data_IF_186850707075
#
_entry.id   IF_186850707075
#
_cell.length_a   1.000
_cell.length_b   1.000
_cell.length_c   1.000
_cell.angle_alpha   90.00
_cell.angle_beta   90.00
_cell.angle_gamma   90.00
#
_symmetry.space_group_name_H-M   'P 1'
#
loop_
_entity.id
_entity.type
_entity.pdbx_description
1 polymer ?
#
# COMPACT_ATOMS: atom_id res chain seq x y z
N UNK A 1 28.61 27.37 -2.98
CA UNK A 1 28.73 26.48 -1.39
C UNK A 1 28.21 25.54 -1.28
N UNK A 2 28.91 24.15 -1.11
CA UNK A 2 28.49 23.09 -0.93
C UNK A 2 27.84 22.74 0.25
N UNK A 3 26.88 22.67 0.98
CA UNK A 3 26.45 22.15 1.80
C UNK A 3 27.27 21.02 2.94
N UNK A 4 27.51 20.84 3.90
CA UNK A 4 28.13 20.04 4.47
C UNK A 4 27.19 19.08 4.66
N UNK A 5 27.32 17.92 4.57
CA UNK A 5 26.33 16.73 4.66
C UNK A 5 25.45 16.71 6.34
N UNK A 6 26.47 17.05 7.05
CA UNK A 6 26.39 17.04 8.34
C UNK A 6 24.78 18.26 8.34
N UNK A 7 25.11 19.39 7.69
CA UNK A 7 24.16 20.72 7.47
C UNK A 7 22.78 19.88 7.18
N UNK A 8 23.16 19.33 6.01
CA UNK A 8 21.60 18.74 5.33
C UNK A 8 21.26 17.86 6.06
N UNK A 9 21.42 17.09 7.00
CA UNK A 9 21.29 16.23 8.01
C UNK A 9 20.54 16.86 8.85
N UNK A 10 20.88 18.21 9.35
CA UNK A 10 20.76 18.76 10.35
C UNK A 10 18.92 19.69 10.30
N UNK A 11 19.34 19.72 8.47
CA UNK A 11 18.32 20.71 7.72
C UNK A 11 16.47 19.74 7.32
N UNK A 12 17.18 18.37 7.16
CA UNK A 12 16.38 17.40 7.22
C UNK A 12 15.63 16.79 8.38
N UNK A 13 16.41 16.49 9.25
CA UNK A 13 15.71 16.46 10.94
C UNK A 13 15.11 17.79 11.27
N UNK A 14 15.12 18.67 11.21
CA UNK A 14 14.19 19.58 11.43
C UNK A 14 13.42 19.81 10.93
N UNK A 15 13.01 20.15 9.47
CA UNK A 15 12.22 20.08 8.43
C UNK A 15 11.21 18.96 8.95
N UNK A 16 11.47 17.92 8.62
CA UNK A 16 10.66 16.72 9.11
C UNK A 16 10.57 16.06 10.40
N UNK A 17 11.15 16.64 11.15
CA UNK A 17 10.52 16.71 12.88
C UNK A 17 11.01 15.32 12.72
N UNK A 18 12.19 14.75 12.54
CA UNK A 18 12.94 13.38 12.81
C UNK A 18 14.26 13.61 13.94
N UNK A 19 14.73 12.63 13.97
CA UNK A 19 16.26 12.65 15.00
C UNK A 19 17.12 12.52 13.95
N UNK A 20 18.55 13.63 13.74
CA UNK A 20 19.77 13.81 12.87
C UNK A 20 20.53 11.70 12.98
N UNK A 21 19.75 11.20 14.24
CA UNK A 21 20.78 10.31 14.18
C UNK A 21 19.74 8.99 13.42
N UNK A 22 18.56 9.12 12.77
CA UNK A 22 17.79 8.08 12.03
C UNK A 22 18.39 8.09 10.67
N UNK A 23 18.89 9.63 10.29
CA UNK A 23 19.35 9.34 8.84
C UNK A 23 20.36 9.11 8.77
N UNK A 24 21.52 9.40 10.10
CA UNK A 24 23.23 8.53 9.92
C UNK A 24 22.52 7.12 10.04
N UNK A 25 22.06 6.49 10.37
CA UNK A 25 21.69 4.81 10.63
C UNK A 25 21.42 4.44 9.04
N UNK A 26 20.89 4.87 8.52
CA UNK A 26 20.45 4.95 6.61
C UNK A 26 21.62 5.07 5.99
N UNK A 27 22.47 6.07 6.62
CA UNK A 27 23.95 6.45 5.31
C UNK A 27 24.70 5.45 5.76
N UNK A 28 24.81 4.80 7.17
CA UNK A 28 25.56 3.85 7.95
C UNK A 28 25.54 2.43 7.44
N UNK A 29 24.08 1.77 7.01
CA UNK A 29 23.54 0.54 6.61
C UNK A 29 23.73 0.02 4.94
N UNK A 30 24.59 0.88 4.45
CA UNK A 30 24.68 0.99 3.28
C UNK A 30 24.17 -0.02 2.14
N UNK A 31 22.85 0.63 1.61
CA UNK A 31 22.08 -0.12 0.79
C UNK A 31 22.32 0.05 -0.53
N UNK A 32 22.70 -1.34 -0.88
CA UNK A 32 23.58 -1.48 -2.49
C UNK A 32 22.04 -1.67 -3.02
N UNK A 33 22.75 -0.70 -4.59
CA UNK A 33 21.02 -0.79 -5.52
C UNK A 33 20.44 0.12 -5.15
N UNK A 34 20.47 1.47 -4.06
CA UNK A 34 19.75 2.51 -3.99
C UNK A 34 20.12 3.54 -4.77
N UNK A 35 19.60 4.51 -4.63
CA UNK A 35 19.82 6.09 -5.09
C UNK A 35 20.51 6.99 -4.13
N UNK A 36 21.97 7.43 -4.19
CA UNK A 36 22.43 8.16 -3.49
C UNK A 36 22.82 7.46 -2.07
N UNK A 37 23.57 8.41 -1.24
CA UNK A 37 24.60 8.17 0.07
C UNK A 37 23.30 7.41 1.26
N UNK A 38 22.08 7.68 0.92
CA UNK A 38 21.16 7.07 1.54
C UNK A 38 20.41 5.62 1.17
N UNK A 39 20.84 5.73 -0.24
CA UNK A 39 20.29 4.42 -0.71
C UNK A 39 18.79 4.00 -1.24
N UNK A 40 18.05 5.24 -1.39
CA UNK A 40 16.80 5.76 -1.62
C UNK A 40 16.42 4.43 -2.47
N UNK A 41 15.34 3.87 -2.32
CA UNK A 41 14.88 2.68 -3.12
C UNK A 41 14.08 3.22 -4.15
N UNK A 42 14.77 3.05 -5.76
CA UNK A 42 13.58 3.53 -6.62
C UNK A 42 12.36 3.24 -6.80
N UNK A 43 11.63 2.70 -5.96
CA UNK A 43 9.99 2.59 -5.72
C UNK A 43 9.71 3.67 -4.87
N UNK A 44 10.47 5.08 -4.28
CA UNK A 44 10.08 6.03 -3.97
C UNK A 44 10.00 7.56 -4.42
N UNK A 45 10.78 7.10 -6.14
CA UNK A 45 10.47 8.12 -6.57
C UNK A 45 9.35 8.72 -7.30
N UNK A 46 8.41 8.38 -7.85
CA UNK A 46 7.37 8.75 -7.92
C UNK A 46 6.60 9.97 -6.58
N UNK A 47 7.15 9.43 -5.11
CA UNK A 47 6.28 9.96 -4.24
C UNK A 47 7.06 11.41 -4.15
N UNK A 48 8.60 10.58 -4.04
CA UNK A 48 9.57 11.98 -4.03
C UNK A 48 9.13 12.85 -5.06
N UNK A 49 8.80 12.88 -6.36
CA UNK A 49 8.64 14.03 -7.46
C UNK A 49 7.07 14.56 -7.35
N UNK A 50 6.36 13.77 -6.76
CA UNK A 50 4.88 14.60 -6.59
C UNK A 50 5.22 15.48 -5.24
N UNK A 51 5.67 15.24 -4.30
CA UNK A 51 6.19 15.84 -2.75
C UNK A 51 7.54 16.72 -3.87
N UNK A 52 7.70 17.34 -4.95
CA UNK A 52 8.54 18.00 -5.09
C UNK A 52 9.73 18.19 -5.25
N UNK A 53 10.43 16.90 -5.18
CA UNK A 53 12.07 16.56 -5.39
C UNK A 53 12.28 16.27 -6.70
N UNK A 54 13.22 16.99 -6.94
CA UNK A 54 13.93 16.68 -8.40
C UNK A 54 14.87 15.05 -8.21
N UNK A 55 14.44 14.51 -8.37
CA UNK A 55 14.45 13.07 -8.55
C UNK A 55 15.84 12.63 -9.18
N UNK A 56 15.55 13.15 -10.61
CA UNK A 56 17.25 12.92 -11.04
C UNK A 56 18.57 13.43 -10.66
N UNK A 57 18.46 14.78 -9.41
CA UNK A 57 19.45 15.08 -8.87
C UNK A 57 19.81 13.94 -7.60
N UNK A 58 19.16 13.36 -7.12
CA UNK A 58 19.21 12.15 -5.34
C UNK A 58 20.24 11.81 -6.10
N UNK A 59 21.15 11.35 -7.20
CA UNK A 59 21.94 10.71 -7.12
C UNK A 59 23.57 11.06 -7.35
N UNK A 60 23.47 12.55 -7.09
CA UNK A 60 24.24 13.63 -7.40
C UNK A 60 24.52 14.21 -6.39
N UNK A 61 23.43 14.69 -5.71
CA UNK A 61 23.81 15.66 -4.50
C UNK A 61 23.28 14.72 -3.59
N UNK A 62 24.20 14.50 -2.47
CA UNK A 62 24.00 14.13 -1.61
C UNK A 62 23.35 15.20 -0.47
N UNK A 63 23.16 16.13 -0.60
CA UNK A 63 21.66 16.99 0.02
C UNK A 63 20.35 16.66 -0.34
N UNK A 64 20.27 17.00 -1.58
CA UNK A 64 18.96 16.90 -1.71
C UNK A 64 18.50 15.00 -1.72
N UNK A 65 19.65 14.59 -1.60
CA UNK A 65 19.65 12.94 -1.16
C UNK A 65 19.07 12.45 0.13
N UNK A 66 19.67 13.08 1.25
CA UNK A 66 19.43 13.47 2.62
C UNK A 66 18.41 13.96 2.84
N UNK A 67 17.79 15.19 1.78
CA UNK A 67 16.64 15.83 2.42
C UNK A 67 15.24 14.61 1.85
N UNK A 68 15.56 13.95 0.76
CA UNK A 68 14.44 13.02 0.18
C UNK A 68 14.53 12.08 1.33
N UNK A 69 15.57 11.09 1.57
CA UNK A 69 15.46 10.40 2.61
C UNK A 69 14.72 11.04 4.33
N UNK A 70 15.40 12.30 4.42
CA UNK A 70 14.54 13.19 5.63
C UNK A 70 13.13 12.92 5.79
N UNK A 71 12.61 13.48 4.16
CA UNK A 71 11.10 12.95 3.99
C UNK A 71 10.19 11.94 3.96
N UNK A 72 11.05 11.14 3.77
CA UNK A 72 10.65 9.74 3.24
C UNK A 72 10.55 8.89 5.28
N UNK A 73 11.59 9.31 5.93
CA UNK A 73 11.29 9.07 7.57
C UNK A 73 10.70 9.54 8.32
N UNK A 74 10.23 11.00 7.76
CA UNK A 74 9.45 11.98 8.64
C UNK A 74 8.04 11.76 8.09
N UNK A 75 7.49 11.68 6.76
CA UNK A 75 6.68 10.88 6.64
C UNK A 75 6.18 9.25 7.37
N UNK A 76 7.18 8.61 6.92
CA UNK A 76 6.96 7.03 7.55
C UNK A 76 7.05 7.17 9.63
N UNK A 77 7.51 8.50 10.07
CA UNK A 77 7.46 8.68 11.20
C UNK A 77 5.98 9.02 11.60
N UNK A 78 5.67 10.51 10.90
CA UNK A 78 4.30 10.55 11.10
C UNK A 78 3.06 10.06 10.66
N UNK A 79 3.68 8.54 10.04
CA UNK A 79 2.16 7.55 9.52
C UNK A 79 2.85 6.55 10.90
N UNK A 80 3.68 6.25 11.86
CA UNK A 80 4.18 5.53 13.06
C UNK A 80 3.67 6.73 14.04
N UNK A 81 3.94 7.38 14.09
CA UNK A 81 2.70 8.48 15.72
C UNK A 81 2.09 8.99 15.11
N UNK A 82 1.70 9.27 13.95
CA UNK A 82 -0.34 9.14 14.21
C UNK A 82 -0.86 8.15 14.93
N UNK A 83 -0.75 8.96 15.87
CA UNK A 83 -2.10 7.91 17.28
C UNK A 83 -2.97 7.72 16.11
N UNK A 84 -3.21 6.57 16.09
CA UNK A 84 -4.75 6.11 15.28
C UNK A 84 -5.51 6.78 15.70
N UNK A 85 -6.55 7.16 15.31
CA UNK A 85 -7.34 7.94 15.95
C UNK A 85 -8.56 7.55 16.64
N UNK A 86 -8.25 5.98 17.61
CA UNK A 86 -9.13 5.50 18.59
C UNK A 86 -7.88 4.80 19.35
N UNK A 87 -7.78 4.91 20.41
CA UNK A 87 -7.04 3.94 21.72
C UNK A 87 -6.73 3.07 20.53
N UNK A 88 -5.64 2.35 20.90
CA UNK A 88 -5.76 0.54 21.04
C UNK A 88 -6.17 -0.02 22.03
N UNK A 89 -6.72 -0.17 22.88
CA UNK A 89 -7.14 -0.83 23.96
C UNK A 89 -8.62 -0.80 23.80
N UNK A 90 -9.83 0.22 22.74
CA UNK A 90 -11.23 -0.11 22.87
C UNK A 90 -11.33 -1.28 21.48
N UNK A 91 -11.10 -0.80 20.30
CA UNK A 91 -11.15 -1.60 19.11
C UNK A 91 -11.55 -3.26 19.32
N UNK A 92 -12.64 -3.20 20.64
CA UNK A 92 -12.97 -5.07 20.13
C UNK A 92 -13.11 -5.24 18.31
N UNK A 93 -12.19 -5.93 18.10
CA UNK A 93 -11.85 -6.92 16.78
C UNK A 93 -13.70 -7.37 16.26
N UNK A 94 -14.15 -6.79 15.79
CA UNK A 94 -15.82 -7.40 15.35
C UNK A 94 -15.57 -8.63 15.25
N UNK A 95 -16.80 -9.26 15.93
CA UNK A 95 -16.95 -10.56 15.44
C UNK A 95 -17.43 -10.91 14.45
N UNK A 96 -16.03 -11.71 14.18
CA UNK A 96 -16.45 -11.93 12.62
C UNK A 96 -14.88 -11.72 11.44
N UNK A 97 -14.42 -10.78 12.31
CA UNK A 97 -12.98 -10.80 11.45
C UNK A 97 -11.83 -11.98 12.14
N UNK A 98 -11.17 -12.08 11.18
CA UNK A 98 -10.15 -13.53 11.62
C UNK A 98 -9.67 -12.65 12.64
N UNK A 99 -8.85 -13.64 13.51
CA UNK A 99 -7.76 -13.39 14.50
C UNK A 99 -6.36 -12.49 13.80
N UNK A 100 -5.86 -13.41 12.34
CA UNK A 100 -4.91 -12.98 11.83
C UNK A 100 -4.98 -11.81 10.92
N UNK A 101 -5.92 -11.26 10.50
CA UNK A 101 -6.76 -9.90 10.75
C UNK A 101 -6.07 -8.99 11.74
N UNK A 102 -6.13 -9.23 13.21
CA UNK A 102 -5.60 -8.00 14.10
C UNK A 102 -4.66 -7.35 13.87
N UNK A 103 -3.40 -7.88 13.52
CA UNK A 103 -2.41 -7.46 13.13
C UNK A 103 -2.06 -6.30 12.24
N UNK A 104 -2.73 -6.19 11.07
CA UNK A 104 -3.01 -5.41 9.81
C UNK A 104 -3.81 -4.50 9.95
N UNK A 105 -4.91 -4.28 11.01
CA UNK A 105 -5.66 -3.46 11.39
C UNK A 105 -5.69 -2.07 11.38
N UNK A 106 -4.25 -1.47 11.85
CA UNK A 106 -4.26 -0.11 11.89
C UNK A 106 -3.96 0.38 10.86
N UNK A 107 -2.93 -0.28 9.80
CA UNK A 107 -2.83 0.02 8.49
C UNK A 107 -4.00 0.00 7.57
N UNK A 108 -4.20 -1.12 7.41
CA UNK A 108 -5.54 -1.39 6.62
C UNK A 108 -6.46 -0.29 6.43
N UNK A 109 -7.02 -0.02 8.24
CA UNK A 109 -7.66 1.17 8.64
C UNK A 109 -7.50 2.37 7.87
N UNK A 110 -5.95 2.81 7.66
CA UNK A 110 -4.81 4.30 7.19
C UNK A 110 -5.53 3.91 5.91
N UNK A 111 -4.60 3.21 5.41
CA UNK A 111 -4.41 2.72 3.72
C UNK A 111 -6.36 3.09 3.12
N UNK A 112 -7.05 2.27 3.66
CA UNK A 112 -8.68 2.53 3.47
C UNK A 112 -9.06 3.89 3.54
N UNK A 113 -8.89 4.41 4.39
CA UNK A 113 -9.52 5.57 4.58
C UNK A 113 -8.65 7.05 3.51
N UNK A 114 -7.22 6.69 2.92
CA UNK A 114 -6.66 7.97 2.31
C UNK A 114 -7.16 7.40 0.94
N UNK A 115 -7.46 6.03 0.62
CA UNK A 115 -8.06 5.38 -0.66
C UNK A 115 -9.49 5.69 -1.19
N UNK A 116 -10.15 6.31 0.04
CA UNK A 116 -11.67 6.41 -0.17
C UNK A 116 -12.35 5.41 -0.12
N UNK A 117 -12.11 3.77 -0.02
CA UNK A 117 -12.67 2.78 0.72
C UNK A 117 -12.97 2.09 1.89
N UNK A 118 -14.29 1.62 2.15
CA UNK A 118 -14.99 0.79 3.38
C UNK A 118 -13.63 -0.33 3.87
N UNK A 119 -13.47 -0.01 4.96
CA UNK A 119 -12.38 -0.76 5.60
C UNK A 119 -12.90 -1.74 5.80
N UNK A 120 -14.42 -2.49 6.10
CA UNK A 120 -14.71 -3.44 5.85
C UNK A 120 -14.26 -4.26 4.46
N UNK A 121 -14.79 -3.19 3.13
CA UNK A 121 -14.56 -4.31 1.47
C UNK A 121 -12.84 -4.42 1.51
N UNK A 122 -12.11 -3.83 1.84
CA UNK A 122 -10.83 -3.99 1.78
C UNK A 122 -10.32 -5.24 2.86
N UNK A 123 -10.40 -5.31 4.41
CA UNK A 123 -10.16 -6.54 4.91
C UNK A 123 -11.01 -7.78 4.00
N UNK A 124 -12.19 -7.43 3.45
CA UNK A 124 -12.95 -8.52 2.62
C UNK A 124 -11.90 -9.75 1.49
N UNK A 125 -11.92 -8.38 0.83
CA UNK A 125 -10.70 -8.53 -0.32
C UNK A 125 -9.75 -9.24 0.47
N UNK A 126 -8.78 -8.69 1.10
CA UNK A 126 -7.84 -9.57 1.93
C UNK A 126 -8.05 -11.09 2.16
N UNK A 127 -8.90 -10.78 2.99
CA UNK A 127 -9.67 -12.60 3.64
C UNK A 127 -10.04 -13.49 2.33
N UNK A 128 -10.34 -12.71 1.42
CA UNK A 128 -10.15 -14.00 0.22
C UNK A 128 -9.20 -13.93 -0.56
N UNK A 129 -8.06 -13.00 -0.36
CA UNK A 129 -7.26 -12.88 -1.51
C UNK A 129 -6.16 -14.09 -0.77
N UNK A 130 -6.03 -13.75 0.58
CA UNK A 130 -5.00 -14.46 1.10
C UNK A 130 -4.82 -14.88 2.62
N UNK A 131 -6.42 -14.66 3.48
CA UNK A 131 -6.65 -15.34 4.27
C UNK A 131 -5.84 -14.27 5.34
N UNK A 132 -5.25 -13.20 5.02
CA UNK A 132 -4.23 -12.23 5.65
C UNK A 132 -2.83 -12.94 5.64
N UNK A 133 -2.48 -14.06 5.19
CA UNK A 133 -1.01 -14.76 4.67
C UNK A 133 0.12 -13.59 4.12
N UNK A 134 0.81 -13.00 4.51
CA UNK A 134 1.78 -11.80 4.17
C UNK A 134 2.62 -12.50 2.83
N UNK A 135 2.81 -14.27 2.71
CA UNK A 135 3.56 -14.88 1.81
C UNK A 135 2.99 -15.43 1.50
N UNK A 136 1.23 -15.21 1.05
CA UNK A 136 0.44 -16.33 0.42
C UNK A 136 1.31 -15.60 -1.71
N UNK A 137 1.11 -17.18 -1.97
CA UNK A 137 1.49 -17.23 -3.66
C UNK A 137 -0.03 -17.83 -4.17
N UNK A 138 -0.61 -17.33 -5.19
CA UNK A 138 -1.28 -17.32 -5.81
C UNK A 138 -1.56 -17.94 -7.21
N UNK A 139 -2.62 -18.43 -7.74
CA UNK A 139 -2.35 -19.29 -9.38
C UNK A 139 -1.41 -18.60 -9.94
N UNK A 140 -0.79 -18.87 -11.38
CA UNK A 140 -0.21 -18.65 -11.61
C UNK A 140 -0.95 -17.97 -12.74
N UNK A 141 -0.60 -16.71 -13.37
CA UNK A 141 -1.30 -15.54 -14.55
C UNK A 141 -0.71 -16.56 -15.76
N UNK A 142 -1.67 -15.38 -16.59
CA UNK A 142 -1.67 -16.13 -17.88
C UNK A 142 -0.37 -16.19 -18.97
N UNK A 143 0.93 -14.96 -17.72
CA UNK A 143 2.48 -14.68 -18.33
C UNK A 143 2.72 -15.42 -17.84
N UNK A 144 2.54 -16.39 -17.12
CA UNK A 144 3.47 -17.96 -16.01
C UNK A 144 3.85 -16.98 -14.74
N UNK A 145 3.40 -15.40 -14.50
CA UNK A 145 4.07 -15.02 -13.21
C UNK A 145 2.74 -15.53 -12.27
N UNK A 146 3.14 -14.81 -11.22
CA UNK A 146 1.80 -15.22 -9.70
C UNK A 146 1.97 -14.24 -8.74
N UNK A 147 0.48 -13.75 -8.45
CA UNK A 147 -0.29 -13.13 -7.72
C UNK A 147 0.95 -13.29 -6.29
N UNK A 148 0.66 -12.27 -5.59
CA UNK A 148 1.64 -12.17 -4.22
C UNK A 148 1.09 -11.43 -3.22
N UNK A 149 1.09 -12.25 -1.89
CA UNK A 149 1.07 -11.56 -0.69
C UNK A 149 -0.54 -11.19 0.11
N UNK A 150 -0.89 -10.42 0.64
CA UNK A 150 -2.03 -10.14 1.39
C UNK A 150 -3.39 -10.00 0.27
N UNK A 151 -2.90 -9.41 -0.38
CA UNK A 151 -4.15 -8.73 -1.57
C UNK A 151 -3.72 -9.51 -2.57
N UNK A 152 -2.76 -10.79 -3.20
CA UNK A 152 -2.04 -11.11 -4.14
C UNK A 152 -2.29 -10.31 -5.68
N UNK A 153 -1.33 -9.43 -5.12
CA UNK A 153 -1.56 -8.20 -6.89
C UNK A 153 -0.19 -8.91 -7.74
N UNK A 154 -0.98 -9.02 -9.05
CA UNK A 154 0.04 -9.68 -10.03
C UNK A 154 0.90 -8.81 -10.38
N UNK A 155 2.21 -9.61 -10.61
CA UNK A 155 3.73 -8.64 -10.55
C UNK A 155 3.47 -8.09 -11.94
N UNK A 156 3.08 -7.96 -12.99
CA UNK A 156 2.40 -6.81 -13.94
C UNK A 156 1.95 -5.73 -12.80
N UNK A 157 0.79 -5.77 -12.06
CA UNK A 157 0.11 -4.83 -11.65
C UNK A 157 1.13 -4.40 -10.78
N UNK A 158 1.82 -4.84 -9.75
CA UNK A 158 3.00 -4.08 -9.16
C UNK A 158 3.96 -3.32 -9.77
N UNK A 159 4.62 -4.07 -10.73
CA UNK A 159 5.49 -2.66 -11.53
C UNK A 159 4.88 -1.93 -11.94
N UNK A 160 3.84 -1.76 -12.91
CA UNK A 160 2.67 -0.42 -12.86
C UNK A 160 2.57 0.35 -11.40
N UNK A 161 2.61 -0.11 -10.42
CA UNK A 161 2.27 0.77 -9.21
C UNK A 161 3.30 0.76 -8.23
N UNK A 162 4.63 0.21 -8.93
CA UNK A 162 6.37 1.17 -8.72
C UNK A 162 6.19 0.20 -6.83
N UNK A 163 5.35 -1.03 -6.52
CA UNK A 163 5.61 -1.32 -5.03
C UNK A 163 6.00 -2.63 -5.17
N UNK A 164 6.90 -3.30 -4.32
CA UNK A 164 7.50 -4.73 -3.75
C UNK A 164 5.71 -5.58 -3.00
N UNK A 165 5.30 -6.40 -4.31
CA UNK A 165 4.17 -7.27 -3.94
C UNK A 165 4.69 -8.10 -3.11
N UNK A 166 6.07 -8.22 -2.27
CA UNK A 166 6.37 -9.13 -1.31
C UNK A 166 6.71 -8.64 0.03
N UNK A 167 6.72 -7.24 -0.07
CA UNK A 167 6.47 -6.63 1.01
C UNK A 167 5.24 -6.41 1.79
N UNK A 168 4.63 -6.27 2.67
CA UNK A 168 3.12 -7.07 3.09
C UNK A 168 2.28 -5.27 3.20
N UNK A 169 2.97 -4.72 3.38
CA UNK A 169 2.93 -3.20 3.97
C UNK A 169 2.45 -2.47 2.37
N UNK A 170 3.55 -2.95 1.46
CA UNK A 170 3.18 -1.78 0.00
C UNK A 170 2.38 -2.90 -0.54
N UNK A 171 1.98 -4.21 -0.54
CA UNK A 171 1.15 -5.14 -0.98
C UNK A 171 -0.39 -4.54 -0.62
N UNK A 172 -0.31 -4.44 1.19
CA UNK A 172 -1.69 -3.83 1.41
C UNK A 172 -1.98 -1.96 0.62
N UNK A 173 -0.97 -1.51 0.54
CA UNK A 173 -1.30 0.17 0.27
C UNK A 173 -1.32 -0.39 -1.59
N UNK A 174 -0.72 -1.48 -2.23
CA UNK A 174 -0.95 -1.24 -3.80
C UNK A 174 -1.82 -1.72 -4.08
N UNK A 175 -3.03 -2.76 -3.58
CA UNK A 175 -4.15 -3.47 -3.64
C UNK A 175 -5.13 -2.53 -3.85
N UNK A 176 -4.66 -1.77 -2.27
CA UNK A 176 -6.35 -1.03 -2.03
C UNK A 176 -6.20 -0.09 -3.07
N UNK A 177 -4.88 0.95 -3.32
CA UNK A 177 -5.22 2.28 -4.12
C UNK A 177 -5.70 1.54 -5.85
N UNK A 178 -5.16 0.00 -5.77
CA UNK A 178 -5.60 -0.37 -6.98
C UNK A 178 -6.91 -0.80 -7.17
N UNK A 179 -7.44 -1.44 -6.43
CA UNK A 179 -9.07 -1.65 -5.75
C UNK A 179 -9.92 -0.13 -6.54
N UNK A 180 -8.73 0.88 -5.56
CA UNK A 180 -9.86 2.29 -5.21
C UNK A 180 -10.01 2.66 -6.66
N UNK A 181 -8.89 2.50 -7.38
CA UNK A 181 -9.17 3.44 -9.31
C UNK A 181 -10.17 2.26 -10.03
N UNK A 182 -10.28 1.09 -9.76
CA UNK A 182 -11.15 0.35 -10.23
C UNK A 182 -12.58 0.67 -9.86
N UNK A 183 -12.91 0.97 -8.88
CA UNK A 183 -13.74 1.44 -8.39
C UNK A 183 -14.56 2.90 -8.53
N UNK A 184 -13.50 3.48 -8.76
CA UNK A 184 -13.74 5.21 -9.72
C UNK A 184 -14.12 4.55 -10.95
N UNK A 185 -13.04 4.08 -11.64
CA UNK A 185 -13.51 3.58 -13.24
C UNK A 185 -14.84 2.83 -13.54
N UNK A 186 -15.28 2.29 -12.44
CA UNK A 186 -16.91 1.97 -12.36
C UNK A 186 -18.07 2.42 -11.71
N UNK A 187 -17.69 3.78 -11.66
CA UNK A 187 -18.71 5.23 -11.24
C UNK A 187 -19.39 4.73 -9.65
N UNK A 188 -18.11 3.94 -8.62
CA UNK A 188 -18.97 3.21 -7.33
C UNK A 188 -19.26 2.36 -7.77
N UNK A 189 -19.52 1.46 -8.54
CA UNK A 189 -20.02 0.44 -8.42
C UNK A 189 -19.01 -0.88 -8.14
N UNK A 190 -19.44 -1.24 -6.72
CA UNK A 190 -18.23 -2.37 -5.85
C UNK A 190 -18.50 -3.55 -6.85
N UNK A 191 -19.11 -4.26 -7.30
CA UNK A 191 -19.59 -5.45 -7.61
C UNK A 191 -18.89 -5.41 -9.37
N UNK A 192 -19.07 -4.11 -10.05
CA UNK A 192 -18.03 -4.31 -10.91
C UNK A 192 -16.82 -4.25 -10.95
N UNK A 193 -16.12 -3.05 -9.82
CA UNK A 193 -14.88 -2.71 -9.20
C UNK A 193 -14.40 -4.55 -9.00
N UNK A 194 -14.91 -5.19 -8.12
CA UNK A 194 -14.42 -6.67 -8.05
C UNK A 194 -14.40 -7.39 -9.07
N UNK A 195 -15.56 -7.56 -9.66
CA UNK A 195 -15.24 -8.48 -10.94
C UNK A 195 -14.23 -8.07 -11.78
N UNK A 196 -13.53 -6.74 -11.93
CA UNK A 196 -12.58 -6.24 -12.88
C UNK A 196 -11.18 -6.38 -11.86
N UNK A 197 -11.03 -6.87 -10.31
CA UNK A 197 -10.09 -6.84 -9.46
C UNK A 197 -9.92 -8.50 -10.01
N UNK A 198 -10.91 -9.20 -9.69
CA UNK A 198 -10.69 -10.99 -9.97
C UNK A 198 -10.24 -11.33 -11.33
N UNK A 199 -11.39 -10.74 -12.26
CA UNK A 199 -11.09 -11.30 -13.63
C UNK A 199 -10.34 -10.27 -14.82
N UNK A 200 -9.64 -9.11 -14.59
CA UNK A 200 -9.82 -8.20 -15.11
C UNK A 200 -10.47 -7.48 -15.71
N UNK A 201 -9.88 -5.58 -16.09
CA UNK A 201 -10.86 -4.74 -16.73
C UNK A 201 -11.21 -4.92 -18.00
N UNK A 202 -10.73 -5.75 -18.55
CA UNK A 202 -11.11 -6.35 -20.06
C UNK A 202 -11.52 -7.03 -20.26
N UNK A 203 -12.05 -8.28 -19.60
CA UNK A 203 -13.13 -8.90 -19.48
C UNK A 203 -14.66 -8.69 -18.85
N UNK A 204 -14.18 -7.63 -17.53
CA UNK A 204 -15.74 -6.49 -17.65
C UNK A 204 -16.37 -5.94 -18.94
N UNK A 205 -15.71 -5.54 -19.47
CA UNK A 205 -15.78 -4.56 -20.64
C UNK A 205 -15.96 -5.36 -21.85
N UNK A 206 -15.52 -6.50 -22.17
CA UNK A 206 -16.24 -7.61 -23.05
C UNK A 206 -17.12 -8.48 -22.77
N UNK A 207 -17.82 -8.20 -21.77
CA UNK A 207 -19.16 -9.11 -21.50
C UNK A 207 -20.21 -7.92 -20.93
N UNK A 208 -19.70 -6.69 -20.66
CA UNK A 208 -20.32 -5.53 -20.63
C UNK A 208 -21.07 -5.70 -18.96
N UNK A 209 -20.42 -6.46 -17.82
CA UNK A 209 -21.00 -6.62 -16.50
C UNK A 209 -19.85 -7.75 -16.17
N UNK A 210 -20.37 -8.57 -15.41
CA UNK A 210 -19.81 -9.85 -14.30
C UNK A 210 -20.03 -10.62 -15.59
N UNK A 211 -18.33 -10.73 -15.78
CA UNK A 211 -18.19 -12.04 -17.06
C UNK A 211 -18.73 -13.60 -16.43
N UNK A 212 -19.19 -14.23 -17.15
CA UNK A 212 -19.82 -15.60 -16.76
C UNK A 212 -18.70 -16.63 -16.48
N UNK A 213 -17.51 -16.18 -15.37
CA UNK A 213 -16.50 -17.01 -14.72
C UNK A 213 -17.34 -17.37 -13.68
N UNK A 214 -16.81 -19.02 -13.56
CA UNK A 214 -17.54 -19.47 -12.24
C UNK A 214 -17.06 -18.78 -11.17
N UNK A 215 -15.47 -18.68 -11.46
CA UNK A 215 -14.68 -18.20 -10.07
C UNK A 215 -14.85 -16.64 -9.41
N UNK A 216 -15.56 -15.57 -10.72
CA UNK A 216 -15.95 -14.19 -10.45
C UNK A 216 -17.28 -14.04 -10.33
N UNK A 217 -17.77 -14.98 -10.60
CA UNK A 217 -19.69 -14.63 -9.58
C UNK A 217 -19.61 -15.39 -8.56
N UNK A 218 -18.81 -16.22 -8.30
CA UNK A 218 -18.56 -16.45 -6.73
C UNK A 218 -17.79 -15.35 -5.75
N UNK A 219 -16.53 -14.79 -6.13
CA UNK A 219 -15.62 -13.52 -5.78
C UNK A 219 -16.82 -12.86 -5.03
N UNK A 220 -17.35 -11.77 -6.44
CA UNK A 220 -18.10 -10.65 -5.74
C UNK A 220 -18.97 -10.83 -5.25
N UNK A 221 -19.66 -11.83 -4.87
CA UNK A 221 -21.30 -11.75 -3.52
C UNK A 221 -20.35 -12.45 -2.78
N UNK A 222 -19.61 -13.58 -2.36
CA UNK A 222 -18.48 -13.37 -1.12
C UNK A 222 -17.63 -12.19 -0.69
N UNK A 223 -17.32 -11.62 -1.15
CA UNK A 223 -16.56 -10.05 -1.02
C UNK A 223 -17.83 -9.54 0.07
N UNK A 224 -18.38 -8.89 -1.21
CA UNK A 224 -19.88 -8.22 -0.66
C UNK A 224 -20.60 -8.63 1.21
N UNK A 225 -20.65 -10.05 0.85
CA UNK A 225 -21.51 -10.82 2.61
C UNK A 225 -20.34 -10.42 3.47
N UNK A 226 -19.08 -10.86 3.03
CA UNK A 226 -17.91 -10.29 4.06
C UNK A 226 -18.07 -8.88 4.64
N UNK A 227 -17.95 -8.44 3.77
CA UNK A 227 -17.57 -6.80 4.28
C UNK A 227 -18.66 -6.11 4.62
N UNK A 228 -19.97 -6.85 4.26
CA UNK A 228 -21.29 -6.52 4.97
C UNK A 228 -21.34 -6.75 6.56
N UNK A 229 -20.84 -7.98 6.75
CA UNK A 229 -20.67 -8.59 8.15
C UNK A 229 -19.50 -8.17 8.65
N UNK A 230 -18.47 -7.54 8.14
CA UNK A 230 -17.16 -6.70 8.70
C UNK A 230 -18.13 -5.38 9.24
N UNK A 231 -18.68 -4.54 8.42
CA UNK A 231 -19.18 -3.26 8.75
C UNK A 231 -20.16 -3.19 9.82
N UNK A 232 -20.97 -4.51 10.21
CA UNK A 232 -22.24 -4.66 10.76
C UNK A 232 -21.65 -4.32 12.33
N UNK A 233 -20.64 -4.76 12.58
CA UNK A 233 -19.55 -4.78 13.97
C UNK A 233 -19.41 -3.80 14.08
N UNK A 234 -18.95 -2.47 13.60
CA UNK A 234 -18.69 -0.98 13.67
C UNK A 234 -19.52 -0.39 12.98
N UNK A 235 -20.54 -0.01 13.90
CA UNK A 235 -21.30 1.37 13.71
C UNK A 235 -20.69 2.53 14.15
N UNK A 236 -21.24 3.67 13.74
CA UNK A 236 -20.09 4.72 14.02
C UNK A 236 -20.25 5.69 15.68
#
# INVERSE_FOLDING_TARGET
>A
MLASLTLCIAIAASRYKIVPSQITSVIQAHHQGGIGITGIPRAWLPYLAQAGFQVDALGRDGCQDVIAAGWILGYTQELQQAKPPFDQESVKVGRGLPPAAKAWQPYVRWVSAQAGLPTALVNAVIQQESRFRPNALGPKTKTGERAVGLMQIPPSTARALRVNPCNPLQNIWGGTWYLSNLVRNYGGDFALALAAYNAGQGAVAKYGGIPPYSETREYVPTILRRAARYAAVNPP
#
